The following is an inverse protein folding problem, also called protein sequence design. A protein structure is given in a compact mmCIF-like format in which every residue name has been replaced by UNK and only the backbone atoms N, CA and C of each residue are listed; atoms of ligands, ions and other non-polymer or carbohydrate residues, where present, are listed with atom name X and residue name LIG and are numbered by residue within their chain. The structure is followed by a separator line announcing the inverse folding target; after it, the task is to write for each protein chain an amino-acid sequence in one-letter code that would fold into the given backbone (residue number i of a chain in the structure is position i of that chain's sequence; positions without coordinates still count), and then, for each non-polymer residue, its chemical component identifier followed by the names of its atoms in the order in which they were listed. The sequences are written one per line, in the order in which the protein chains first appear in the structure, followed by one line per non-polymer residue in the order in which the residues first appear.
data_IF_840640690422
#
_entry.id   IF_840640690422
#
_cell.length_a   1.000
_cell.length_b   1.000
_cell.length_c   1.000
_cell.angle_alpha   90.00
_cell.angle_beta   90.00
_cell.angle_gamma   90.00
#
_symmetry.space_group_name_H-M   'P 1'
#
loop_
_entity.id
_entity.type
_entity.pdbx_description
1 polymer ?
#
# COMPACT_ATOMS: atom_id res chain seq x y z
N UNK A 1 39.00 38.14 -31.87
CA UNK A 1 40.06 37.97 -30.76
C UNK A 1 39.66 38.56 -29.65
N UNK A 2 38.96 39.30 -29.81
CA UNK A 2 37.85 40.10 -28.43
C UNK A 2 37.18 38.94 -27.97
N UNK A 3 36.19 38.64 -28.67
CA UNK A 3 35.01 37.04 -28.09
C UNK A 3 35.19 36.57 -27.33
N UNK A 4 36.64 35.69 -27.57
CA UNK A 4 37.11 34.51 -26.73
C UNK A 4 37.36 35.16 -25.35
N UNK A 5 37.91 36.03 -25.53
CA UNK A 5 38.84 36.22 -23.89
C UNK A 5 37.15 36.97 -23.25
N UNK A 6 36.51 37.80 -23.36
CA UNK A 6 35.35 37.62 -22.42
C UNK A 6 34.64 36.54 -22.18
N UNK A 7 34.85 35.20 -23.06
CA UNK A 7 33.92 33.92 -22.85
C UNK A 7 34.84 33.66 -21.20
N UNK A 8 36.44 33.45 -21.59
CA UNK A 8 36.81 33.19 -20.76
C UNK A 8 37.10 33.43 -18.85
N UNK A 9 36.64 35.49 -19.36
CA UNK A 9 36.68 36.01 -17.99
C UNK A 9 35.30 35.87 -16.93
N UNK A 10 34.29 35.16 -17.93
CA UNK A 10 32.90 35.08 -17.36
C UNK A 10 33.13 33.82 -16.78
N UNK A 11 33.60 32.08 -17.82
CA UNK A 11 33.86 30.71 -17.39
C UNK A 11 34.61 31.01 -16.14
N UNK A 12 35.76 31.87 -15.60
CA UNK A 12 36.62 32.36 -14.53
C UNK A 12 35.82 33.05 -13.18
N UNK A 13 34.83 33.81 -13.62
CA UNK A 13 33.89 34.58 -12.56
C UNK A 13 33.18 33.95 -12.07
N UNK A 14 32.11 32.82 -12.45
CA UNK A 14 31.24 31.89 -12.26
C UNK A 14 31.84 30.71 -11.22
N UNK A 15 33.08 30.15 -12.32
CA UNK A 15 34.03 29.07 -11.06
C UNK A 15 34.73 30.15 -9.87
N UNK A 16 34.95 31.06 -9.66
CA UNK A 16 35.42 31.58 -8.35
C UNK A 16 34.77 32.50 -7.84
N UNK A 17 33.14 33.11 -7.89
CA UNK A 17 32.47 33.47 -7.18
C UNK A 17 32.12 32.50 -6.36
N UNK A 18 31.73 33.03 -5.11
CA UNK A 18 31.65 32.12 -3.82
C UNK A 18 29.79 31.62 -4.30
N UNK A 19 28.82 31.92 -4.81
CA UNK A 19 28.03 31.96 -5.79
C UNK A 19 27.68 30.53 -5.81
N UNK A 20 29.02 30.11 -6.74
CA UNK A 20 28.93 28.82 -7.70
C UNK A 20 29.29 27.95 -6.51
N UNK A 21 30.46 27.74 -5.63
CA UNK A 21 30.42 26.88 -4.77
C UNK A 21 29.70 26.74 -3.82
N UNK A 22 28.69 27.14 -3.78
CA UNK A 22 27.39 27.22 -2.63
C UNK A 22 26.41 26.36 -3.86
N UNK A 23 25.97 26.77 -5.07
CA UNK A 23 25.42 25.70 -5.90
C UNK A 23 25.76 24.43 -5.84
N UNK A 24 27.19 24.81 -5.99
CA UNK A 24 27.38 22.86 -6.68
C UNK A 24 27.65 22.34 -4.75
N UNK A 25 27.80 23.00 -4.18
CA UNK A 25 27.38 21.93 -2.72
C UNK A 25 26.22 21.90 -2.00
N UNK A 26 24.78 22.77 -2.70
CA UNK A 26 23.91 22.61 -1.97
C UNK A 26 23.38 21.46 -2.85
N UNK A 27 24.28 21.45 -4.82
CA UNK A 27 24.05 20.58 -5.65
C UNK A 27 23.99 18.98 -4.79
N UNK A 28 24.80 19.15 -4.62
CA UNK A 28 25.78 17.70 -3.77
C UNK A 28 25.22 17.24 -2.29
N UNK A 29 24.76 18.42 -1.93
CA UNK A 29 23.82 17.99 -0.40
C UNK A 29 22.16 17.40 -0.66
N UNK A 30 21.51 18.45 -1.73
CA UNK A 30 20.23 18.09 -2.86
C UNK A 30 20.64 16.16 -3.20
N UNK A 31 21.75 16.23 -4.12
CA UNK A 31 22.10 14.74 -4.24
C UNK A 31 22.41 13.58 -3.17
N UNK A 32 23.07 14.21 -2.29
CA UNK A 32 23.37 13.22 -1.09
C UNK A 32 21.67 13.09 -0.55
N UNK A 33 20.74 14.00 -0.29
CA UNK A 33 19.58 13.77 0.36
C UNK A 33 18.86 13.41 -0.74
N UNK A 34 18.78 13.14 -2.23
CA UNK A 34 17.86 12.52 -2.81
C UNK A 34 17.87 11.72 -3.56
N UNK A 35 18.37 10.38 -2.94
CA UNK A 35 18.21 8.94 -2.91
C UNK A 35 19.32 8.39 -2.40
N UNK A 36 18.81 8.04 -1.06
CA UNK A 36 19.00 7.24 -0.44
C UNK A 36 17.47 5.91 -0.40
N UNK A 37 17.76 5.87 -1.55
CA UNK A 37 16.27 4.63 -2.12
C UNK A 37 16.70 3.63 -1.29
N UNK A 38 15.91 3.64 0.22
CA UNK A 38 15.92 2.62 0.80
C UNK A 38 15.94 1.20 0.19
N UNK A 39 17.47 0.70 -0.11
CA UNK A 39 17.52 -0.52 -1.35
C UNK A 39 16.77 -1.43 0.16
N UNK A 40 15.38 -2.02 -0.80
CA UNK A 40 15.35 -3.30 0.16
C UNK A 40 15.86 -4.28 -0.06
N UNK A 41 16.77 -5.08 1.50
CA UNK A 41 17.49 -5.95 0.91
C UNK A 41 16.78 -7.53 0.87
N UNK A 42 16.94 -7.55 0.10
CA UNK A 42 16.28 -9.25 -0.83
C UNK A 42 16.72 -9.90 0.20
N UNK A 43 16.19 -10.28 1.03
CA UNK A 43 16.16 -11.29 2.50
C UNK A 43 15.27 -11.14 2.63
N UNK A 44 14.69 -9.55 3.04
CA UNK A 44 13.33 -9.27 3.44
C UNK A 44 11.89 -9.28 2.21
N UNK A 45 12.53 -9.47 1.06
CA UNK A 45 11.54 -9.78 0.02
C UNK A 45 11.29 -11.29 0.21
N UNK A 46 12.65 -12.20 0.08
CA UNK A 46 12.14 -13.42 0.43
C UNK A 46 11.24 -13.65 1.47
N UNK A 47 11.75 -13.19 2.46
CA UNK A 47 10.92 -13.47 3.91
C UNK A 47 9.21 -13.29 3.49
N UNK A 48 8.93 -12.28 3.57
CA UNK A 48 7.64 -11.68 2.65
C UNK A 48 7.15 -12.95 1.68
N UNK A 49 8.01 -13.00 0.74
CA UNK A 49 7.12 -14.36 -0.12
C UNK A 49 6.83 -15.56 0.66
N UNK A 50 7.68 -15.88 1.37
CA UNK A 50 7.38 -17.09 2.61
C UNK A 50 6.64 -17.05 2.91
N UNK A 51 6.42 -15.66 4.09
CA UNK A 51 5.61 -15.42 5.02
C UNK A 51 3.94 -15.58 4.25
N UNK A 52 3.67 -15.14 3.12
CA UNK A 52 3.26 -14.75 2.32
C UNK A 52 2.52 -16.16 1.29
N UNK A 53 3.23 -16.93 1.03
CA UNK A 53 2.67 -18.61 0.72
C UNK A 53 2.32 -18.80 1.81
N UNK A 54 2.68 -19.25 3.07
CA UNK A 54 2.59 -20.15 4.13
C UNK A 54 0.86 -19.29 4.67
N UNK A 55 0.50 -18.51 4.35
CA UNK A 55 -0.41 -17.88 5.22
C UNK A 55 -1.31 -18.09 3.67
N UNK A 56 -1.29 -17.91 2.66
CA UNK A 56 -1.84 -18.25 1.65
C UNK A 56 -2.52 -19.75 1.75
N UNK A 57 -1.73 -20.89 1.61
CA UNK A 57 -2.02 -21.83 1.71
C UNK A 57 -2.99 -22.22 2.99
N UNK A 58 -2.57 -21.13 4.44
CA UNK A 58 -3.57 -21.52 5.24
C UNK A 58 -5.08 -21.04 5.24
N UNK A 59 -5.15 -19.74 4.20
CA UNK A 59 -6.70 -19.57 4.17
C UNK A 59 -7.34 -20.37 3.39
N UNK A 60 -6.33 -21.16 2.27
CA UNK A 60 -6.90 -22.04 1.31
C UNK A 60 -7.72 -23.16 1.78
N UNK A 61 -6.74 -23.89 3.17
CA UNK A 61 -6.93 -25.05 3.37
C UNK A 61 -7.51 -24.93 5.07
N UNK A 62 -7.86 -23.96 5.60
CA UNK A 62 -8.57 -23.48 6.48
C UNK A 62 -8.65 -22.16 7.21
N UNK A 63 -9.54 -21.64 5.77
CA UNK A 63 -10.47 -20.32 5.53
C UNK A 63 -10.99 -19.61 7.05
N UNK A 64 -11.63 -20.30 7.63
CA UNK A 64 -12.04 -19.84 8.99
C UNK A 64 -11.02 -19.48 10.21
N UNK A 65 -10.11 -20.79 10.78
CA UNK A 65 -9.10 -20.26 11.39
C UNK A 65 -8.19 -19.12 11.34
N UNK A 66 -8.13 -19.52 9.68
CA UNK A 66 -7.21 -18.26 9.16
C UNK A 66 -7.75 -17.01 9.43
N UNK A 67 -8.56 -16.70 9.16
CA UNK A 67 -9.15 -15.15 8.90
C UNK A 67 -9.32 -14.92 10.66
N UNK A 68 -10.06 -15.70 11.33
CA UNK A 68 -9.67 -15.45 12.70
C UNK A 68 -8.41 -14.83 13.12
N UNK A 69 -7.66 -15.61 12.91
CA UNK A 69 -6.34 -15.03 13.12
C UNK A 69 -5.94 -14.03 12.95
N UNK A 70 -5.73 -14.19 11.67
CA UNK A 70 -5.78 -12.50 10.75
C UNK A 70 -6.75 -11.52 11.65
N UNK A 71 -7.41 -11.24 11.45
CA UNK A 71 -8.28 -10.31 12.25
C UNK A 71 -8.20 -10.02 13.42
N UNK A 72 -7.96 -11.15 14.24
CA UNK A 72 -7.04 -10.54 15.35
C UNK A 72 -5.99 -10.17 15.42
N UNK A 73 -4.97 -10.14 14.47
CA UNK A 73 -3.75 -9.69 14.60
C UNK A 73 -3.87 -8.10 14.01
N UNK A 74 -4.72 -8.23 12.75
CA UNK A 74 -5.27 -6.78 12.27
C UNK A 74 -5.58 -5.62 13.95
N UNK A 75 -6.67 -6.48 14.05
CA UNK A 75 -7.88 -6.00 15.37
C UNK A 75 -6.50 -5.34 17.09
N UNK A 76 -5.43 -5.87 16.96
CA UNK A 76 -4.75 -5.64 17.69
C UNK A 76 -3.74 -4.72 17.67
N UNK A 77 -3.05 -4.59 15.80
CA UNK A 77 -2.60 -3.25 15.45
C UNK A 77 -3.31 -2.25 15.60
N UNK A 78 -4.33 -2.21 14.69
CA UNK A 78 -5.73 -1.12 15.40
C UNK A 78 -5.62 -0.63 16.60
N UNK A 79 -5.74 -1.39 17.37
CA UNK A 79 -5.70 -0.98 19.20
C UNK A 79 -4.88 0.16 19.22
N UNK A 80 -3.44 -0.87 19.05
CA UNK A 80 -1.87 -0.43 19.47
C UNK A 80 -1.85 1.04 18.81
N UNK A 81 -2.60 0.88 17.59
CA UNK A 81 -1.91 2.31 16.66
C UNK A 81 -3.24 3.62 17.16
N UNK A 82 -4.43 2.97 17.30
CA UNK A 82 -5.21 4.24 18.05
C UNK A 82 -4.60 4.88 19.19
N UNK A 83 -3.74 3.72 20.03
CA UNK A 83 -3.27 4.09 21.48
C UNK A 83 -2.39 5.27 21.58
N UNK A 84 -1.42 4.68 20.65
CA UNK A 84 -0.16 5.21 20.15
C UNK A 84 -0.58 6.42 19.35
N UNK A 85 -1.78 6.78 18.58
CA UNK A 85 -2.22 7.75 18.15
C UNK A 85 -2.52 9.08 19.61
N UNK A 86 -3.13 8.30 19.82
CA UNK A 86 -3.74 9.24 21.24
C UNK A 86 -2.89 9.81 22.21
N UNK A 87 -2.14 8.76 22.50
CA UNK A 87 -0.83 9.52 23.65
C UNK A 87 0.26 10.36 22.30
N UNK A 88 0.27 10.26 21.43
CA UNK A 88 1.32 10.94 20.08
C UNK A 88 0.88 12.56 20.37
N UNK A 89 -0.51 12.83 20.87
CA UNK A 89 -1.08 14.01 21.48
C UNK A 89 -0.35 14.89 22.42
N UNK A 90 0.21 14.43 23.26
CA UNK A 90 0.87 14.79 24.32
C UNK A 90 2.40 15.44 24.37
N UNK A 91 2.89 14.48 22.68
CA UNK A 91 4.16 15.14 22.45
C UNK A 91 4.39 16.32 21.34
N UNK A 92 3.10 16.56 20.63
CA UNK A 92 2.67 16.96 19.15
C UNK A 92 1.47 17.43 19.14
N UNK A 93 0.86 18.18 18.57
CA UNK A 93 -0.33 18.64 18.82
C UNK A 93 -1.04 18.74 17.26
N UNK A 94 -0.19 18.50 16.57
CA UNK A 94 -0.42 19.18 14.82
C UNK A 94 -1.52 18.05 14.67
N UNK A 95 -2.16 18.28 13.63
CA UNK A 95 -3.40 17.51 13.05
C UNK A 95 -4.27 16.82 14.03
N UNK A 96 -4.22 17.42 15.83
CA UNK A 96 -5.18 17.20 16.47
C UNK A 96 -6.10 16.45 16.30
N UNK A 97 -7.11 17.02 15.19
CA UNK A 97 -8.41 16.16 14.82
C UNK A 97 -8.21 15.03 14.10
N UNK A 98 -7.27 14.87 13.56
CA UNK A 98 -7.34 13.59 12.50
C UNK A 98 -6.75 12.69 13.58
N UNK A 99 -5.64 12.76 14.74
CA UNK A 99 -4.92 11.83 15.19
C UNK A 99 -6.01 11.57 16.26
N UNK A 100 -6.71 12.43 17.04
CA UNK A 100 -7.90 12.11 17.96
C UNK A 100 -8.50 10.99 17.33
N UNK A 101 -9.27 11.64 16.33
CA UNK A 101 -10.26 10.87 14.96
C UNK A 101 -9.26 9.15 15.00
N UNK A 102 -8.58 9.33 14.50
CA UNK A 102 -8.28 7.97 13.79
C UNK A 102 -8.03 7.04 15.19
N UNK A 103 -7.34 7.71 16.27
CA UNK A 103 -6.65 7.15 17.61
C UNK A 103 -8.06 6.64 18.34
N UNK A 104 -9.19 7.06 18.19
CA UNK A 104 -10.86 6.72 19.10
C UNK A 104 -11.17 5.91 17.64
N UNK A 105 -11.18 5.65 16.65
CA UNK A 105 -11.95 4.39 15.67
C UNK A 105 -10.76 3.38 15.75
N UNK A 106 -9.36 3.41 16.42
CA UNK A 106 -8.65 2.47 16.27
C UNK A 106 -8.81 1.47 17.72
N UNK A 107 -8.94 2.38 18.56
CA UNK A 107 -9.29 1.88 19.77
C UNK A 107 -10.32 0.82 19.43
N UNK A 108 -11.55 2.20 19.04
CA UNK A 108 -12.82 1.73 19.07
C UNK A 108 -13.14 -0.21 18.13
N UNK A 109 -12.01 -0.16 16.69
CA UNK A 109 -12.36 -1.47 15.85
C UNK A 109 -11.19 -2.28 16.80
N UNK A 110 -10.48 -2.31 17.59
CA UNK A 110 -9.68 -2.82 18.06
C UNK A 110 -10.14 -4.16 19.19
N UNK A 111 -11.36 -3.13 19.91
CA UNK A 111 -12.06 -3.66 20.82
C UNK A 111 -13.55 -4.36 20.43
N UNK A 112 -13.93 -4.14 19.29
CA UNK A 112 -15.21 -4.58 18.47
C UNK A 112 -14.46 -6.35 18.19
N UNK A 113 -13.16 -6.28 17.46
CA UNK A 113 -12.26 -7.43 17.20
C UNK A 113 -12.03 -8.52 18.56
N UNK A 114 -11.92 -7.49 19.98
CA UNK A 114 -11.54 -8.58 20.83
C UNK A 114 -12.73 -9.12 21.27
N UNK A 115 -13.69 -8.21 21.21
CA UNK A 115 -15.33 -8.73 21.91
C UNK A 115 -16.05 -9.69 21.10
N UNK A 116 -16.02 -9.63 19.99
CA UNK A 116 -16.32 -10.37 19.03
C UNK A 116 -15.34 -11.56 17.97
N UNK A 117 -14.59 -12.59 18.51
CA UNK A 117 -13.28 -13.04 18.17
C UNK A 117 -13.81 -13.97 17.43
N UNK A 118 -15.28 -14.82 17.95
CA UNK A 118 -15.61 -16.07 16.88
C UNK A 118 -16.54 -16.03 15.98
N UNK A 119 -16.71 -15.11 15.37
CA UNK A 119 -17.46 -14.26 13.88
C UNK A 119 -16.89 -13.37 13.61
N UNK A 120 -15.64 -14.04 12.67
CA UNK A 120 -14.98 -13.18 11.49
C UNK A 120 -15.86 -12.83 10.35
N UNK A 121 -16.77 -13.67 9.92
CA UNK A 121 -17.71 -13.50 9.04
C UNK A 121 -19.01 -12.22 9.26
N UNK A 122 -18.82 -12.12 10.55
CA UNK A 122 -19.41 -10.85 10.75
C UNK A 122 -19.35 -9.42 10.38
N UNK A 123 -17.55 -9.55 10.55
CA UNK A 123 -16.77 -8.01 10.52
C UNK A 123 -16.53 -8.11 9.21
N UNK A 124 -16.42 -9.56 8.47
CA UNK A 124 -16.31 -9.13 7.05
C UNK A 124 -17.23 -8.96 6.32
N UNK A 125 -18.45 -9.72 6.66
CA UNK A 125 -19.63 -9.12 6.17
C UNK A 125 -19.78 -7.60 6.04
N UNK A 126 -19.28 -6.66 7.24
CA UNK A 126 -19.79 -5.55 7.60
C UNK A 126 -19.07 -4.95 5.85
N UNK A 127 -17.48 -5.37 5.80
CA UNK A 127 -16.31 -5.12 5.05
C UNK A 127 -16.81 -5.44 3.32
N UNK A 128 -17.98 -6.17 3.13
CA UNK A 128 -18.03 -6.53 2.16
C UNK A 128 -19.36 -5.95 1.31
N UNK A 129 -20.06 -5.29 2.78
CA UNK A 129 -21.23 -4.58 2.59
C UNK A 129 -20.59 -3.19 2.13
N UNK A 130 -19.65 -2.31 2.64
CA UNK A 130 -18.78 -1.43 2.48
C UNK A 130 -18.38 -1.62 1.07
N UNK A 131 -18.05 -2.59 0.13
CA UNK A 131 -17.24 -3.23 -0.56
C UNK A 131 -18.16 -3.02 -1.93
N UNK A 132 -19.39 -3.83 -1.70
CA UNK A 132 -20.59 -3.55 -2.32
C UNK A 132 -20.94 -2.21 -2.52
N UNK A 133 -21.09 -1.45 -1.80
CA UNK A 133 -21.86 0.22 -1.87
C UNK A 133 -20.69 0.97 -2.97
N UNK A 134 -19.76 0.89 -2.38
CA UNK A 134 -18.52 1.30 -3.10
C UNK A 134 -18.29 1.08 -4.85
N UNK A 135 -18.51 -0.63 -5.30
CA UNK A 135 -18.68 -0.91 -6.31
C UNK A 135 -19.83 -0.33 -7.13
N UNK A 136 -20.84 -0.30 -6.47
CA UNK A 136 -21.90 0.15 -7.09
C UNK A 136 -21.50 1.72 -7.31
N UNK A 137 -20.91 2.46 -6.75
CA UNK A 137 -20.87 3.76 -6.75
C UNK A 137 -19.24 3.85 -7.83
N UNK A 138 -18.59 2.94 -7.98
CA UNK A 138 -17.34 2.80 -8.58
C UNK A 138 -18.16 2.56 -10.08
N UNK A 139 -18.61 1.76 -10.33
CA UNK A 139 -19.38 1.35 -11.07
C UNK A 139 -20.58 2.44 -11.95
N UNK A 140 -21.00 3.26 -11.27
CA UNK A 140 -22.04 4.33 -12.02
C UNK A 140 -21.08 5.26 -12.44
N UNK A 141 -19.76 5.51 -11.67
CA UNK A 141 -18.64 6.27 -12.14
C UNK A 141 -18.32 6.36 -13.79
N UNK A 142 -17.61 4.83 -13.77
CA UNK A 142 -17.20 4.34 -15.11
C UNK A 142 -18.35 4.19 -16.04
N UNK A 143 -20.19 4.15 -15.17
CA UNK A 143 -20.82 4.66 -16.69
C UNK A 143 -20.51 5.95 -17.18
N UNK A 144 -20.81 6.66 -16.75
CA UNK A 144 -20.62 8.18 -16.60
C UNK A 144 -19.73 8.60 -17.58
N UNK A 145 -18.27 7.85 -17.08
CA UNK A 145 -17.01 7.84 -18.13
C UNK A 145 -17.57 7.59 -19.00
N UNK A 146 -18.36 6.36 -19.26
CA UNK A 146 -18.45 5.59 -20.47
C UNK A 146 -18.95 6.10 -21.59
N UNK A 147 -20.44 7.09 -21.33
CA UNK A 147 -20.73 8.52 -21.89
C UNK A 147 -20.36 9.35 -22.46
N UNK A 148 -19.43 9.57 -21.94
CA UNK A 148 -18.27 10.88 -22.58
C UNK A 148 -17.21 10.64 -23.30
N UNK A 149 -17.51 8.85 -23.59
CA UNK A 149 -16.12 8.43 -24.76
C UNK A 149 -15.61 7.80 -24.07
N UNK A 150 -15.62 7.06 -22.69
CA UNK A 150 -14.65 5.90 -22.63
C UNK A 150 -14.95 4.82 -23.15
N UNK A 151 -15.64 4.72 -24.52
CA UNK A 151 -16.00 3.73 -25.12
C UNK A 151 -16.49 2.39 -24.64
N UNK A 152 -16.82 1.10 -25.56
CA UNK A 152 -18.20 0.36 -24.81
C UNK A 152 -17.46 -0.80 -23.84
N UNK A 153 -16.18 -1.13 -23.55
CA UNK A 153 -15.09 -1.45 -22.55
C UNK A 153 -15.33 -1.09 -21.11
N UNK A 154 -15.16 0.47 -21.25
CA UNK A 154 -15.45 1.15 -19.69
C UNK A 154 -17.01 0.98 -19.40
N UNK A 155 -18.05 1.04 -20.24
CA UNK A 155 -19.67 0.47 -19.97
C UNK A 155 -19.73 -1.08 -19.85
N UNK A 156 -18.82 -1.67 -20.37
CA UNK A 156 -19.24 -2.97 -20.21
C UNK A 156 -18.66 -3.25 -18.46
N UNK A 157 -17.49 -3.23 -17.99
CA UNK A 157 -16.73 -3.17 -17.07
C UNK A 157 -17.51 -2.55 -15.76
N UNK A 158 -18.53 -1.17 -15.83
CA UNK A 158 -19.34 -0.28 -15.21
C UNK A 158 -20.26 -1.34 -14.73
N UNK A 159 -20.88 -1.51 -15.93
CA UNK A 159 -22.06 -2.37 -15.87
C UNK A 159 -21.70 -4.10 -14.47
N UNK A 160 -20.84 -4.44 -15.37
CA UNK A 160 -19.98 -5.42 -14.18
C UNK A 160 -19.72 -5.21 -13.02
N UNK A 161 -19.16 -4.05 -13.07
CA UNK A 161 -19.43 -3.75 -11.33
C UNK A 161 -20.19 -3.58 -10.55
N UNK A 162 -21.31 -2.85 -11.27
CA UNK A 162 -22.35 -2.75 -10.61
C UNK A 162 -23.28 -4.12 -10.10
N UNK A 163 -23.13 -5.06 -11.11
CA UNK A 163 -23.60 -6.18 -10.96
C UNK A 163 -23.15 -7.26 -9.61
N UNK A 164 -21.41 -7.14 -9.39
CA UNK A 164 -20.96 -7.56 -8.75
C UNK A 164 -21.10 -7.05 -6.93
N UNK A 165 -21.44 -5.27 -7.19
CA UNK A 165 -22.03 -4.83 -6.10
C UNK A 165 -23.29 -4.87 -5.53
N UNK A 166 -23.95 -5.37 -6.01
CA UNK A 166 -25.30 -5.91 -5.75
C UNK A 166 -25.25 -7.40 -5.23
N UNK A 167 -24.90 -8.29 -6.13
CA UNK A 167 -24.73 -9.30 -5.61
C UNK A 167 -23.90 -9.89 -4.36
N UNK A 168 -22.60 -8.96 -3.41
CA UNK A 168 -22.39 -8.92 -2.57
C UNK A 168 -23.18 -7.97 -1.19
N UNK A 169 -24.18 -7.31 -1.86
CA UNK A 169 -25.79 -6.83 -1.16
C UNK A 169 -26.36 -7.96 -0.83
N UNK A 170 -26.66 -8.56 -1.74
CA UNK A 170 -27.85 -9.81 -1.81
C UNK A 170 -27.37 -10.66 -0.55
N UNK A 171 -25.99 -10.99 -0.65
CA UNK A 171 -25.46 -12.14 0.44
C UNK A 171 -24.32 -12.13 0.72
N UNK A 172 -24.50 -11.00 2.04
CA UNK A 172 -22.92 -10.51 2.40
C UNK A 172 -22.14 -11.42 3.27
N UNK A 173 -22.46 -12.45 3.88
CA UNK A 173 -22.38 -13.67 4.15
C UNK A 173 -21.46 -14.66 3.03
N UNK A 174 -22.16 -14.83 1.55
CA UNK A 174 -21.50 -15.13 1.44
C UNK A 174 -20.44 -14.98 0.50
N UNK A 175 -20.21 -13.57 0.27
CA UNK A 175 -19.49 -12.98 -0.23
C UNK A 175 -18.20 -12.81 0.68
N UNK A 176 -18.45 -12.63 2.06
CA UNK A 176 -17.59 -12.79 2.89
C UNK A 176 -17.03 -14.13 3.36
N UNK A 177 -17.62 -14.70 3.05
CA UNK A 177 -17.09 -16.42 2.97
C UNK A 177 -15.84 -16.54 1.45
N UNK A 178 -16.25 -16.27 0.53
CA UNK A 178 -15.30 -16.55 -0.87
C UNK A 178 -14.10 -15.48 -0.35
N UNK A 179 -14.22 -14.36 0.04
CA UNK A 179 -12.55 -13.93 0.20
C UNK A 179 -11.41 -14.22 0.59
N UNK A 180 -11.55 -15.38 1.79
CA UNK A 180 -10.48 -16.09 2.30
C UNK A 180 -9.33 -16.75 0.69
N UNK A 181 -10.87 -17.45 0.26
CA UNK A 181 -10.16 -18.08 -1.24
C UNK A 181 -9.64 -17.23 -2.03
N UNK A 182 -9.99 -16.10 -2.98
CA UNK A 182 -10.22 -14.77 -3.12
C UNK A 182 -8.18 -15.01 -2.68
N UNK A 183 -8.01 -13.99 -1.72
CA UNK A 183 -6.90 -13.85 -0.77
C UNK A 183 -6.13 -14.47 -0.89
N UNK A 184 -6.16 -16.12 -0.52
CA UNK A 184 -5.12 -17.23 -0.43
C UNK A 184 -4.85 -17.38 -1.97
N UNK A 185 -5.55 -17.48 -3.04
CA UNK A 185 -4.45 -17.64 -4.47
C UNK A 185 -3.39 -16.27 -4.64
N UNK A 186 -4.49 -15.27 -4.22
CA UNK A 186 -3.03 -14.25 -4.46
C UNK A 186 -2.22 -13.76 -3.69
N UNK A 187 -2.12 -14.48 -2.81
CA UNK A 187 -1.22 -14.35 -1.79
C UNK A 187 -0.23 -15.70 -1.89
N UNK A 188 -0.25 -16.78 -2.44
CA UNK A 188 0.73 -17.80 -2.70
C UNK A 188 0.79 -17.56 -4.38
N UNK A 189 0.56 -17.24 -5.30
CA UNK A 189 0.90 -15.85 -6.41
C UNK A 189 1.70 -15.39 -6.32
N UNK A 190 1.31 -14.30 -5.62
CA UNK A 190 2.32 -13.41 -5.24
C UNK A 190 3.55 -13.53 -4.49
N UNK A 191 3.33 -14.04 -3.75
CA UNK A 191 4.29 -14.78 -2.69
C UNK A 191 5.47 -15.66 -3.31
N UNK A 192 4.82 -16.73 -4.51
CA UNK A 192 6.00 -17.01 -5.37
C UNK A 192 6.92 -15.95 -6.13
N UNK A 193 6.08 -15.06 -6.64
CA UNK A 193 6.82 -14.25 -7.28
C UNK A 193 7.62 -13.64 -6.68
N UNK A 194 7.41 -13.07 -5.48
CA UNK A 194 8.55 -12.54 -4.15
C UNK A 194 9.73 -13.69 -3.95
N UNK A 195 9.44 -14.65 -3.81
CA UNK A 195 10.64 -15.88 -3.64
C UNK A 195 11.42 -15.55 -4.91
N UNK A 196 10.90 -15.55 -6.16
CA UNK A 196 11.80 -15.70 -7.60
C UNK A 196 11.96 -14.54 -7.22
N UNK A 197 11.79 -13.03 -7.33
CA UNK A 197 12.59 -11.71 -7.46
C UNK A 197 13.80 -11.57 -6.36
N UNK A 198 12.76 -11.74 -5.02
CA UNK A 198 14.22 -11.91 -3.97
C UNK A 198 15.63 -12.74 -3.90
N UNK A 199 15.25 -13.75 -4.85
CA UNK A 199 16.45 -14.60 -5.45
C UNK A 199 17.41 -14.24 -6.36
N UNK A 200 16.25 -13.29 -7.22
CA UNK A 200 16.94 -12.52 -8.31
C UNK A 200 17.93 -11.10 -8.01
N UNK A 201 17.34 -10.59 -6.58
CA UNK A 201 18.24 -9.63 -6.39
C UNK A 201 18.91 -10.02 -5.62
N UNK A 202 19.28 -11.78 -5.14
CA UNK A 202 20.57 -11.71 -4.20
C UNK A 202 21.20 -12.02 -5.72
N UNK A 203 21.06 -12.21 -6.63
CA UNK A 203 22.37 -13.01 -7.67
C UNK A 203 22.75 -11.86 -8.23
N UNK A 204 21.64 -10.50 -8.74
CA UNK A 204 22.33 -9.71 -9.03
C UNK A 204 23.16 -8.93 -8.83
N UNK A 205 23.56 -8.57 -7.63
CA UNK A 205 24.70 -8.03 -6.46
C UNK A 205 25.72 -8.89 -6.55
N UNK A 206 25.24 -10.08 -6.34
CA UNK A 206 26.92 -10.84 -6.65
C UNK A 206 28.04 -10.93 -8.16
N UNK A 207 27.26 -10.08 -9.24
CA UNK A 207 28.13 -9.75 -10.29
C UNK A 207 28.83 -8.83 -10.41
N UNK A 208 30.13 -8.48 -10.10
CA UNK A 208 30.80 -7.29 -10.65
C UNK A 208 30.90 -6.63 -11.89
N UNK A 209 30.25 -7.46 -13.18
CA UNK A 209 30.87 -7.36 -14.48
C UNK A 209 29.70 -7.08 -14.99
N UNK A 210 28.41 -6.37 -14.66
CA UNK A 210 27.27 -6.27 -15.79
C UNK A 210 26.86 -4.83 -15.44
N UNK A 211 27.70 -4.19 -16.00
CA UNK A 211 27.42 -2.51 -15.98
C UNK A 211 28.10 -2.25 -17.27
#
# INVERSE_FOLDING_TARGET
MIFYRVADSIRFEIQNNSGGKYMEQAATEYRAVEYEVLQVPWWLVVLEGIISVIIGLFLLFSPVATTITLVQILGIFWFLGGVISIISLLVDREDMGWKLLSGVIGILIGIVVFVYPYSPFVILSLFVIILGILSIVYGAIRLFWALKGGGIGVAILGILTIILGILLLVNPLAGAAILPWIYGIFLVIGGIAALIGGLKMKSGKNNPYAG
#
